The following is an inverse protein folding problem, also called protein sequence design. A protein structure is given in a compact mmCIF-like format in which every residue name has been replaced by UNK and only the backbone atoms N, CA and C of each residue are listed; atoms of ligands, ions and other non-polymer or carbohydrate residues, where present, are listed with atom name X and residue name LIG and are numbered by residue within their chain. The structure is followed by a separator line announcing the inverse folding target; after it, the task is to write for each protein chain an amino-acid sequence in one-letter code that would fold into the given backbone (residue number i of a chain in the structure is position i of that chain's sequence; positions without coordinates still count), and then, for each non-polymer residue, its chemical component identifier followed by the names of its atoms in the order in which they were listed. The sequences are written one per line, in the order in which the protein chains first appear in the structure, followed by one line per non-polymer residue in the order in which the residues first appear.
data_IF_674292723960
#
_entry.id   IF_674292723960
#
_cell.length_a   1.000
_cell.length_b   1.000
_cell.length_c   1.000
_cell.angle_alpha   90.00
_cell.angle_beta   90.00
_cell.angle_gamma   90.00
#
_symmetry.space_group_name_H-M   'P 1'
#
loop_
_entity.id
_entity.type
_entity.pdbx_description
1 polymer ?
#
# COMPACT_ATOMS: atom_id res chain seq x y z
N UNK A 1 -18.65 3.18 41.67
CA UNK A 1 -18.01 2.52 40.19
C UNK A 1 -17.94 1.15 41.17
N UNK A 2 -18.84 0.38 40.08
CA UNK A 2 -19.33 -1.25 40.63
C UNK A 2 -18.32 -1.90 39.70
N UNK A 3 -16.97 -3.05 40.31
CA UNK A 3 -15.97 -3.19 39.34
C UNK A 3 -16.33 -4.07 38.05
N UNK A 4 -17.78 -4.94 37.99
CA UNK A 4 -18.62 -5.97 37.77
C UNK A 4 -19.28 -5.61 36.62
N UNK A 5 -18.97 -5.22 35.05
CA UNK A 5 -20.02 -4.76 34.21
C UNK A 5 -19.14 -4.72 32.25
N UNK A 6 -18.26 -5.65 32.67
CA UNK A 6 -17.64 -5.33 31.49
C UNK A 6 -17.37 -6.75 30.18
N UNK A 7 -18.30 -7.74 30.83
CA UNK A 7 -18.01 -9.34 29.75
C UNK A 7 -19.15 -10.07 29.61
N UNK A 8 -19.95 -9.11 29.77
CA UNK A 8 -21.46 -9.80 29.18
C UNK A 8 -22.02 -8.92 27.62
N UNK A 9 -21.10 -7.96 27.15
CA UNK A 9 -21.17 -7.01 25.88
C UNK A 9 -20.84 -8.40 24.58
N UNK A 10 -20.00 -9.06 25.31
CA UNK A 10 -18.93 -10.11 24.28
C UNK A 10 -19.96 -11.45 23.64
N UNK A 11 -20.02 -11.25 22.34
CA UNK A 11 -21.37 -12.80 21.97
C UNK A 11 -20.54 -13.65 22.26
N UNK A 12 -21.33 -14.92 23.12
CA UNK A 12 -20.74 -16.46 22.95
C UNK A 12 -19.58 -17.11 22.13
N UNK A 13 -19.71 -16.31 21.12
CA UNK A 13 -18.47 -17.46 19.88
C UNK A 13 -17.56 -16.77 19.92
N UNK A 14 -17.05 -15.50 20.96
CA UNK A 14 -15.56 -14.93 20.64
C UNK A 14 -15.08 -15.08 22.20
N UNK A 15 -14.13 -16.38 22.00
CA UNK A 15 -13.37 -16.91 22.55
C UNK A 15 -12.13 -15.96 22.73
N UNK A 16 -11.38 -14.94 22.95
CA UNK A 16 -10.39 -14.56 22.80
C UNK A 16 -8.62 -15.08 23.40
N UNK A 17 -8.30 -16.51 22.91
CA UNK A 17 -6.82 -16.30 23.28
C UNK A 17 -6.13 -15.67 23.33
N UNK A 18 -5.60 -14.51 23.92
CA UNK A 18 -4.54 -13.86 23.77
C UNK A 18 -3.08 -14.25 24.59
N UNK A 19 -2.42 -15.80 24.87
CA UNK A 19 -1.66 -16.48 24.83
C UNK A 19 -0.41 -16.33 23.90
N UNK A 20 -1.14 -16.88 22.19
CA UNK A 20 -0.11 -16.15 21.47
C UNK A 20 -0.58 -14.62 20.30
N UNK A 21 -0.80 -14.03 21.35
CA UNK A 21 -1.08 -12.32 20.57
C UNK A 21 0.58 -11.90 20.52
N UNK A 22 0.75 -11.62 19.93
CA UNK A 22 2.05 -10.39 19.04
C UNK A 22 1.62 -9.05 18.90
N UNK A 23 2.40 -8.37 20.10
CA UNK A 23 2.59 -6.96 20.30
C UNK A 23 2.85 -6.31 18.94
N UNK A 24 2.28 -5.56 18.16
CA UNK A 24 3.30 -4.99 16.63
C UNK A 24 3.67 -6.16 16.02
N UNK A 25 2.81 -7.14 15.31
CA UNK A 25 2.87 -8.38 14.45
C UNK A 25 3.32 -7.46 13.52
N UNK A 26 2.81 -6.35 12.94
CA UNK A 26 2.98 -5.36 11.54
C UNK A 26 3.24 -4.03 11.98
N UNK A 27 3.57 -3.67 12.76
CA UNK A 27 4.51 -1.92 13.23
C UNK A 27 5.38 -2.03 12.27
N UNK A 28 6.40 -3.49 11.65
CA UNK A 28 7.26 -3.09 11.04
C UNK A 28 7.23 -2.62 9.88
N UNK A 29 6.08 -3.19 9.14
CA UNK A 29 5.74 -3.56 8.02
C UNK A 29 5.31 -2.28 7.36
N UNK A 30 4.31 -1.32 9.02
CA UNK A 30 3.90 -0.24 8.38
C UNK A 30 4.01 0.80 8.65
N UNK A 31 5.56 0.88 9.66
CA UNK A 31 6.45 1.94 10.02
C UNK A 31 7.15 2.30 8.46
N UNK A 32 7.52 0.73 7.58
CA UNK A 32 7.80 0.90 6.55
C UNK A 32 7.45 2.06 5.10
N UNK A 33 6.14 2.41 5.71
CA UNK A 33 5.15 3.08 5.29
C UNK A 33 4.93 2.33 4.08
N UNK A 34 3.56 1.72 4.04
CA UNK A 34 2.28 1.60 2.84
C UNK A 34 2.22 2.62 2.16
N UNK A 35 3.19 3.24 1.37
CA UNK A 35 3.17 3.86 -0.05
C UNK A 35 2.02 3.78 -0.64
N UNK A 36 0.76 3.91 -0.36
CA UNK A 36 -0.19 3.89 -0.96
C UNK A 36 -1.06 5.15 -1.59
N UNK A 37 -0.76 5.12 -2.97
CA UNK A 37 -0.71 6.04 -3.86
C UNK A 37 -2.03 5.89 -4.49
N UNK A 38 -3.16 6.78 -4.11
CA UNK A 38 -4.53 6.70 -5.33
C UNK A 38 -4.51 6.82 -6.35
N UNK A 39 -5.05 6.49 -7.35
CA UNK A 39 -5.21 6.66 -8.32
C UNK A 39 -6.47 7.43 -8.65
N UNK A 40 -6.27 7.98 -9.55
CA UNK A 40 -7.73 9.15 -9.91
C UNK A 40 -8.53 8.38 -11.15
N UNK A 41 -10.05 8.27 -10.79
CA UNK A 41 -10.63 6.96 -10.98
C UNK A 41 -10.45 6.77 -12.28
N UNK A 42 -10.39 8.06 -13.21
CA UNK A 42 -9.99 7.19 -14.96
C UNK A 42 -9.08 6.41 -15.16
N UNK A 43 -7.71 7.06 -14.39
CA UNK A 43 -6.59 6.29 -14.66
C UNK A 43 -6.93 4.76 -13.79
N UNK A 44 -7.68 4.50 -13.25
CA UNK A 44 -8.22 3.10 -12.34
C UNK A 44 -8.28 2.11 -13.04
N UNK A 45 -9.97 2.97 -14.09
CA UNK A 45 -10.21 2.34 -14.82
C UNK A 45 -9.61 1.65 -15.61
N UNK A 46 -8.73 2.61 -16.54
CA UNK A 46 -7.55 1.82 -17.31
C UNK A 46 -6.97 0.83 -16.81
N UNK A 47 -6.32 0.34 -15.91
CA UNK A 47 -5.86 -0.41 -14.85
C UNK A 47 -6.25 -2.02 -14.75
N UNK A 48 -6.14 -3.03 -14.77
CA UNK A 48 -6.35 -4.34 -14.33
C UNK A 48 -6.36 -4.44 -12.51
N UNK A 49 -4.75 -3.84 -12.26
CA UNK A 49 -3.78 -4.04 -10.89
C UNK A 49 -2.87 -3.35 -11.17
N UNK A 50 -2.16 -3.13 -9.72
CA UNK A 50 -0.97 -2.34 -9.12
C UNK A 50 0.23 -2.84 -10.58
N UNK A 51 0.53 -4.28 -10.62
CA UNK A 51 1.60 -4.64 -11.54
C UNK A 51 1.50 -3.79 -12.75
N UNK A 52 0.63 -4.28 -13.60
CA UNK A 52 -0.01 -3.49 -14.50
C UNK A 52 0.04 -2.33 -14.58
N UNK A 53 -0.20 -0.88 -13.48
CA UNK A 53 0.33 0.20 -13.92
C UNK A 53 1.92 0.18 -13.45
N UNK A 54 2.11 -0.25 -13.03
CA UNK A 54 3.68 -0.22 -12.59
C UNK A 54 4.96 -0.42 -13.75
N UNK A 55 4.34 -1.42 -14.53
CA UNK A 55 5.19 -1.57 -15.35
C UNK A 55 5.29 -0.75 -17.17
N UNK A 56 3.91 0.26 -16.94
CA UNK A 56 3.94 0.64 -17.64
C UNK A 56 4.53 2.07 -17.36
N UNK A 57 4.20 2.58 -15.77
CA UNK A 57 5.29 3.82 -15.25
C UNK A 57 6.47 3.88 -15.84
N UNK A 58 7.35 2.18 -15.85
CA UNK A 58 8.59 1.94 -15.95
C UNK A 58 9.09 1.70 -17.60
N UNK A 59 8.31 1.73 -18.42
CA UNK A 59 8.33 1.65 -19.52
C UNK A 59 8.20 3.21 -20.36
N UNK A 60 7.44 4.45 -19.55
CA UNK A 60 7.63 5.56 -19.47
C UNK A 60 9.24 6.13 -19.01
N UNK A 61 9.87 5.81 -17.65
CA UNK A 61 10.82 6.08 -17.50
C UNK A 61 11.68 5.94 -18.39
N UNK A 62 11.97 4.40 -19.12
CA UNK A 62 12.75 4.16 -20.03
C UNK A 62 12.82 4.68 -20.91
N UNK A 63 11.94 5.18 -22.08
CA UNK A 63 11.23 5.95 -23.33
C UNK A 63 12.52 7.54 -22.59
N UNK A 64 11.89 8.15 -21.28
CA UNK A 64 11.91 9.52 -21.19
C UNK A 64 14.13 9.08 -20.84
N UNK A 65 14.48 8.10 -20.44
CA UNK A 65 15.62 8.14 -20.21
C UNK A 65 16.71 7.99 -21.99
N UNK A 66 15.65 7.60 -22.90
CA UNK A 66 16.24 7.50 -23.92
C UNK A 66 16.17 8.91 -24.89
N UNK A 67 15.42 9.39 -24.65
CA UNK A 67 15.20 10.85 -24.98
C UNK A 67 15.78 11.37 -24.59
N UNK A 68 16.05 11.81 -23.60
CA UNK A 68 17.03 13.01 -22.19
C UNK A 68 18.45 12.81 -23.58
N UNK A 69 18.95 11.43 -23.54
CA UNK A 69 20.17 11.17 -24.46
C UNK A 69 20.16 11.81 -25.53
N UNK A 70 19.67 11.94 -26.31
CA UNK A 70 19.01 11.54 -28.10
C UNK A 70 18.84 13.53 -27.65
N UNK A 71 18.50 14.37 -27.02
CA UNK A 71 17.94 15.83 -26.51
C UNK A 71 19.39 16.75 -26.40
N UNK A 72 20.39 16.06 -25.65
CA UNK A 72 21.51 16.52 -25.33
C UNK A 72 22.52 16.58 -26.41
N UNK A 73 22.32 16.07 -27.48
CA UNK A 73 23.65 16.35 -28.77
C UNK A 73 23.02 17.63 -29.48
N UNK A 74 23.67 18.69 -29.37
CA UNK A 74 23.77 20.07 -29.90
C UNK A 74 23.99 19.78 -31.24
N UNK A 75 22.78 20.16 -32.51
CA UNK A 75 22.66 20.50 -33.39
C UNK A 75 23.78 21.50 -33.61
N UNK A 76 25.15 21.25 -34.67
CA UNK A 76 26.15 22.15 -35.49
C UNK A 76 26.41 23.40 -34.74
#
# INVERSE_FOLDING_TARGET
MNPNKNEDDLRPEYDFDFSKAERGKYYRQYAEGANVVVLDPDVATAFRNSAAVNDALRAMLRLTEQVSTLTVHPSA
#
